data_IF_728425270117
#
_entry.id   IF_728425270117
#
_cell.length_a   1.000
_cell.length_b   1.000
_cell.length_c   1.000
_cell.angle_alpha   90.00
_cell.angle_beta   90.00
_cell.angle_gamma   90.00
#
_symmetry.space_group_name_H-M   'P 1'
#
loop_
_entity.id
_entity.type
_entity.pdbx_description
1 polymer ?
#
# COMPACT_ATOMS: atom_id res chain seq x y z
N UNK A 1 8.13 10.31 -6.76
CA UNK A 1 7.24 9.34 -6.96
C UNK A 1 5.93 9.35 -6.19
N UNK A 2 4.60 9.14 -6.06
CA UNK A 2 3.80 9.54 -4.72
C UNK A 2 3.24 8.12 -4.24
N UNK A 3 3.20 8.34 -3.09
CA UNK A 3 2.33 6.78 -1.88
C UNK A 3 1.33 7.56 -1.55
N UNK A 4 -0.02 6.92 -1.93
CA UNK A 4 -1.34 7.42 -1.28
C UNK A 4 -1.22 6.25 -0.09
N UNK A 5 -2.03 6.69 0.83
CA UNK A 5 -2.72 5.47 1.68
C UNK A 5 -4.53 5.71 2.01
N UNK A 6 -5.26 4.76 2.03
CA UNK A 6 -6.62 5.43 2.37
C UNK A 6 -6.69 4.94 4.10
N UNK A 7 -7.04 6.04 4.79
CA UNK A 7 -7.38 5.60 6.38
C UNK A 7 -8.88 6.08 6.41
N UNK A 8 -9.31 5.56 7.40
CA UNK A 8 -10.73 5.65 7.74
C UNK A 8 -10.56 7.68 8.11
N UNK A 9 -10.04 8.39 8.33
CA UNK A 9 -10.18 9.48 8.65
C UNK A 9 -10.19 10.79 7.04
N UNK A 10 -9.55 9.76 6.10
CA UNK A 10 -9.13 10.67 4.98
C UNK A 10 -7.64 9.19 4.27
N UNK A 11 -7.11 10.25 2.77
CA UNK A 11 -5.83 10.10 2.38
C UNK A 11 -4.73 10.31 2.55
N UNK A 12 -3.81 9.45 3.17
CA UNK A 12 -2.37 10.52 3.50
C UNK A 12 -1.68 10.08 2.44
N UNK A 13 -1.34 11.51 2.13
CA UNK A 13 -0.10 11.40 0.62
C UNK A 13 1.43 12.20 1.09
N UNK A 14 2.49 10.90 0.31
CA UNK A 14 3.61 11.38 0.48
C UNK A 14 4.35 11.47 -1.03
N UNK A 15 5.19 12.26 -0.78
CA UNK A 15 6.36 11.70 -2.01
C UNK A 15 7.25 11.51 -1.74
N UNK A 16 8.06 10.23 -2.69
CA UNK A 16 8.71 9.32 -2.38
C UNK A 16 10.18 10.01 -3.33
N UNK A 17 10.76 10.33 -2.78
CA UNK A 17 12.41 11.21 -3.95
C UNK A 17 12.86 9.53 -4.17
N UNK A 18 13.44 9.94 -5.60
CA UNK A 18 14.44 8.81 -6.35
C UNK A 18 13.01 7.76 -6.62
N UNK A 19 13.98 6.16 -6.94
CA UNK A 19 13.53 5.11 -7.56
C UNK A 19 13.44 4.02 -6.12
N UNK A 20 12.51 4.18 -5.94
CA UNK A 20 12.25 2.69 -4.82
C UNK A 20 12.27 1.82 -5.49
N UNK A 21 11.88 1.43 -6.70
CA UNK A 21 12.16 0.03 -7.18
C UNK A 21 10.40 -0.65 -7.26
N UNK A 22 9.81 -0.75 -5.73
CA UNK A 22 8.87 -1.72 -5.84
C UNK A 22 8.19 -0.37 -4.33
N UNK A 23 6.71 -1.24 -5.01
CA UNK A 23 5.68 -0.53 -3.76
C UNK A 23 6.08 -0.44 -2.35
N UNK A 24 6.60 -1.82 -1.92
CA UNK A 24 6.68 -1.78 -0.38
C UNK A 24 8.16 -0.44 0.42
N UNK A 25 9.31 -0.71 -0.42
CA UNK A 25 10.14 -0.02 -0.51
C UNK A 25 9.82 1.52 -0.88
N UNK A 26 8.76 1.82 -1.57
CA UNK A 26 8.51 3.67 -1.28
C UNK A 26 7.63 3.60 -0.29
N UNK A 27 6.59 2.67 0.12
CA UNK A 27 5.90 2.81 1.26
C UNK A 27 6.63 2.94 2.58
N UNK A 28 8.10 2.26 2.38
CA UNK A 28 9.24 2.16 4.15
C UNK A 28 9.93 4.03 3.68
N UNK A 29 9.73 4.26 2.73
CA UNK A 29 10.50 5.42 2.45
C UNK A 29 9.82 6.75 2.08
N UNK A 30 8.51 6.78 2.57
CA UNK A 30 6.99 7.53 2.71
C UNK A 30 7.07 8.63 3.68
N UNK A 31 8.05 7.68 5.29
CA UNK A 31 8.05 8.46 6.39
C UNK A 31 6.80 8.60 6.89
N UNK A 32 5.70 7.49 6.55
CA UNK A 32 5.04 6.73 7.71
C UNK A 32 5.40 5.51 8.13
N UNK A 33 4.63 5.75 9.23
CA UNK A 33 5.04 4.64 10.26
C UNK A 33 4.33 3.41 9.63
N UNK A 34 5.33 2.35 9.53
CA UNK A 34 5.19 1.13 9.00
C UNK A 34 5.49 -0.16 9.87
N UNK A 35 4.69 -0.87 9.85
CA UNK A 35 4.78 -2.51 10.29
C UNK A 35 4.84 -3.18 9.32
N UNK A 36 5.67 -4.13 9.32
CA UNK A 36 6.25 -5.36 8.19
C UNK A 36 5.74 -6.55 9.04
N UNK A 37 5.33 -7.53 8.64
CA UNK A 37 4.94 -8.61 9.21
C UNK A 37 6.60 -9.62 9.63
N UNK A 38 6.18 -10.79 10.59
CA UNK A 38 7.36 -11.53 11.09
C UNK A 38 7.64 -12.71 10.60
N UNK A 39 6.37 -13.43 10.25
CA UNK A 39 6.40 -14.43 9.82
C UNK A 39 5.83 -14.20 8.15
N UNK A 40 5.77 -15.50 7.58
CA UNK A 40 5.71 -15.63 6.23
C UNK A 40 3.72 -16.07 6.62
N UNK A 41 3.21 -16.28 7.40
CA UNK A 41 1.30 -16.37 7.42
C UNK A 41 1.55 -17.50 6.38
N UNK A 42 -0.49 -17.45 5.76
CA UNK A 42 -0.23 -18.82 4.73
C UNK A 42 -0.25 -18.29 3.44
N UNK A 43 0.63 -16.83 3.46
CA UNK A 43 0.75 -16.39 2.19
C UNK A 43 1.80 -16.10 1.39
N UNK A 44 3.13 -16.97 2.05
CA UNK A 44 4.51 -16.71 1.65
C UNK A 44 5.00 -15.70 1.74
N UNK A 45 4.49 -14.18 1.58
CA UNK A 45 5.18 -13.12 2.00
C UNK A 45 5.66 -12.98 3.64
N UNK A 46 7.23 -13.43 4.17
CA UNK A 46 7.31 -12.79 5.57
C UNK A 46 7.31 -11.32 5.91
N UNK A 47 7.48 -10.61 4.68
CA UNK A 47 7.88 -9.60 4.64
C UNK A 47 6.09 -8.19 4.10
N UNK A 48 5.57 -9.01 4.56
CA UNK A 48 3.86 -8.28 4.44
C UNK A 48 3.85 -7.08 5.20
N UNK A 49 3.08 -5.81 3.97
CA UNK A 49 2.49 -4.69 5.28
C UNK A 49 1.49 -5.11 6.10
N UNK A 50 1.93 -4.85 7.61
CA UNK A 50 0.46 -5.28 8.70
C UNK A 50 0.08 -4.16 9.01
N UNK A 51 0.79 -3.37 9.77
CA UNK A 51 0.39 -2.01 9.94
C UNK A 51 0.75 -0.76 9.08
N UNK A 52 -0.09 0.27 8.98
CA UNK A 52 0.12 1.67 8.29
C UNK A 52 -0.20 2.56 9.40
N UNK A 53 0.42 3.58 9.71
CA UNK A 53 -0.16 4.71 10.74
C UNK A 53 -0.92 4.25 12.28
N UNK A 54 -0.33 2.85 12.36
CA UNK A 54 -1.14 2.27 13.89
C UNK A 54 -2.80 1.73 13.28
N UNK A 55 -2.90 1.47 12.12
CA UNK A 55 -3.94 0.66 11.41
C UNK A 55 -3.54 -0.85 10.92
N UNK A 56 -3.90 -1.60 11.37
CA UNK A 56 -4.69 -2.03 12.52
C UNK A 56 -4.09 -1.54 13.88
N UNK A 57 -4.61 -1.74 14.72
CA UNK A 57 -3.91 -1.49 15.98
C UNK A 57 -3.23 -2.40 16.72
N UNK A 58 -3.72 -3.69 17.12
CA UNK A 58 -3.83 -4.66 17.56
C UNK A 58 -3.21 -6.07 17.20
N UNK A 59 -2.58 -5.81 15.65
CA UNK A 59 -1.83 -6.52 14.90
C UNK A 59 -0.67 -7.25 15.34
N UNK A 60 -0.45 -8.34 15.68
CA UNK A 60 0.68 -9.28 16.29
C UNK A 60 1.60 -9.09 15.25
N UNK A 61 1.10 -9.13 13.85
CA UNK A 61 2.32 -9.14 12.48
C UNK A 61 2.83 -10.91 12.50
N UNK A 62 2.13 -11.72 12.99
CA UNK A 62 2.04 -13.19 12.65
C UNK A 62 2.16 -13.64 11.26
N UNK A 63 0.81 -13.34 10.62
CA UNK A 63 0.49 -13.52 9.68
C UNK A 63 -1.29 -13.04 9.40
N UNK A 64 -1.23 -13.67 8.13
CA UNK A 64 -3.02 -13.10 7.81
C UNK A 64 -4.01 -14.50 8.34
N UNK A 65 -4.84 -14.18 9.01
CA UNK A 65 -5.91 -14.95 9.18
C UNK A 65 -7.57 -14.56 7.85
N UNK A 66 -7.65 -15.62 7.64
CA UNK A 66 -8.47 -15.77 6.46
C UNK A 66 -9.89 -15.27 7.02
N UNK A 67 -10.45 -14.09 6.13
CA UNK A 67 -11.29 -13.37 6.24
C UNK A 67 -11.27 -12.20 7.16
N UNK A 68 -10.21 -11.82 7.65
CA UNK A 68 -9.88 -10.57 8.15
C UNK A 68 -9.41 -9.87 7.25
N UNK A 69 -9.70 -8.29 7.27
CA UNK A 69 -9.06 -7.28 6.49
C UNK A 69 -7.67 -7.17 6.39
N UNK A 70 -6.81 -6.83 5.38
CA UNK A 70 -5.48 -6.77 5.21
C UNK A 70 -5.03 -5.26 4.22
N UNK A 71 -3.84 -5.18 3.99
CA UNK A 71 -3.37 -3.97 3.55
C UNK A 71 -3.48 -4.71 1.81
N UNK A 72 -3.98 -3.93 0.86
CA UNK A 72 -4.06 -4.06 -0.58
C UNK A 72 -3.34 -2.86 -1.25
N UNK A 73 -2.49 -3.27 -1.94
CA UNK A 73 -1.87 -2.31 -3.09
C UNK A 73 -2.49 -2.42 -4.54
N UNK A 74 -2.17 -0.95 -5.02
CA UNK A 74 -2.43 -0.67 -6.52
C UNK A 74 -1.72 0.42 -6.86
N UNK A 75 -1.23 0.29 -8.19
CA UNK A 75 -0.62 1.46 -9.02
C UNK A 75 -0.74 1.79 -10.29
N UNK A 76 -0.99 2.76 -10.26
CA UNK A 76 -1.23 3.67 -11.92
C UNK A 76 -0.25 3.03 -13.21
N UNK A 77 -1.27 2.68 -14.59
CA UNK A 77 -0.56 2.39 -15.65
C UNK A 77 -0.15 0.71 -16.08
N UNK A 78 -0.47 0.20 -15.17
CA UNK A 78 -0.22 -1.71 -15.53
C UNK A 78 -1.67 -2.24 -15.30
N UNK A 79 -2.16 -2.34 -16.57
CA UNK A 79 -3.32 -3.04 -16.68
C UNK A 79 -4.70 -2.44 -15.60
N UNK A 80 -5.77 -2.60 -15.81
CA UNK A 80 -7.12 -1.99 -14.74
C UNK A 80 -7.13 -2.22 -13.51
N UNK A 81 -6.69 -1.09 -12.43
CA UNK A 81 -6.68 -1.34 -11.27
C UNK A 81 -6.71 -2.69 -10.40
N UNK A 82 -5.96 -3.58 -10.54
CA UNK A 82 -6.03 -4.37 -10.22
C UNK A 82 -5.09 -4.48 -8.47
N UNK A 83 -6.28 -4.01 -8.00
CA UNK A 83 -5.89 -4.58 -6.02
C UNK A 83 -5.27 -5.75 -6.03
N UNK A 84 -3.53 -6.08 -6.12
CA UNK A 84 -3.09 -7.00 -5.42
C UNK A 84 -3.11 -7.65 -3.84
N UNK A 85 -3.60 -8.48 -3.76
CA UNK A 85 -4.12 -8.92 -2.50
C UNK A 85 -2.88 -9.81 -2.00
N UNK A 86 -2.90 -10.02 -0.69
CA UNK A 86 -1.99 -11.31 -0.04
C UNK A 86 -1.07 -12.75 -0.78
N UNK A 87 -2.59 -13.00 -1.46
CA UNK A 87 -2.84 -14.06 -2.47
C UNK A 87 -1.66 -13.82 -3.61
N UNK A 88 -0.82 -12.24 -3.89
CA UNK A 88 -0.52 -12.29 -5.54
C UNK A 88 1.37 -12.31 -5.00
N UNK A 89 1.59 -13.90 -5.17
CA UNK A 89 3.35 -13.60 -5.39
C UNK A 89 4.36 -12.94 -5.03
N UNK A 90 4.08 -12.26 -3.71
CA UNK A 90 5.03 -11.37 -2.64
C UNK A 90 4.60 -10.31 -2.45
N UNK A 91 2.94 -9.85 -2.93
CA UNK A 91 2.72 -8.55 -2.15
C UNK A 91 2.66 -7.10 -2.96
N UNK A 92 3.01 -6.32 -1.73
CA UNK A 92 3.65 -4.89 -2.38
C UNK A 92 5.36 -4.93 -2.53
N UNK A 93 5.71 -5.93 -2.13
CA UNK A 93 7.28 -6.35 -2.70
C UNK A 93 7.41 -6.92 -4.12
N UNK A 94 6.25 -7.35 -4.58
CA UNK A 94 6.44 -7.83 -6.61
C UNK A 94 6.01 -6.67 -7.04
N UNK A 95 5.30 -5.95 -6.68
CA UNK A 95 4.95 -4.55 -6.85
C UNK A 95 6.05 -3.38 -7.70
N UNK A 96 5.99 -3.74 -8.97
CA UNK A 96 7.49 -2.62 -8.82
C UNK A 96 6.74 -1.26 -9.28
N UNK A 97 7.51 -0.29 -9.40
CA UNK A 97 6.91 1.09 -9.37
C UNK A 97 8.16 2.00 -9.92
N UNK A 98 7.44 3.38 -11.06
CA UNK A 98 8.25 4.06 -11.47
C UNK A 98 8.98 5.17 -11.50
N UNK A 99 9.21 6.02 -11.73
CA UNK A 99 9.72 7.26 -10.84
C UNK A 99 8.54 7.63 -11.70
N UNK A 100 7.94 8.85 -11.02
CA UNK A 100 6.83 9.62 -11.10
C UNK A 100 5.55 9.02 -10.69
N UNK A 101 5.23 7.68 -11.37
CA UNK A 101 4.32 6.87 -10.62
C UNK A 101 3.90 7.00 -9.37
N UNK A 102 2.66 6.81 -9.40
CA UNK A 102 1.34 6.94 -8.20
C UNK A 102 1.15 5.06 -7.52
N UNK A 103 1.47 5.22 -6.30
CA UNK A 103 0.97 3.54 -5.86
C UNK A 103 0.25 4.06 -4.65
N UNK A 104 -0.81 3.05 -4.49
CA UNK A 104 -1.42 3.57 -3.39
C UNK A 104 -1.69 1.95 -2.53
N UNK A 105 -1.94 2.69 -1.41
CA UNK A 105 -2.60 1.28 -0.21
C UNK A 105 -3.95 1.81 0.36
N UNK A 106 -4.60 0.59 1.00
CA UNK A 106 -5.90 0.56 1.66
C UNK A 106 -6.16 -0.57 2.13
N UNK A 107 -6.37 -0.73 3.61
CA UNK A 107 -6.99 -1.43 4.61
C UNK A 107 -8.12 -2.22 4.02
N UNK A 108 -8.85 -3.15 4.00
CA UNK A 108 -10.03 -3.46 3.87
C UNK A 108 -10.32 -5.10 3.66
N UNK A 109 -11.55 -5.86 3.45
CA UNK A 109 -11.97 -7.04 2.99
C UNK A 109 -11.95 -7.32 1.04
N UNK A 110 -12.75 -6.20 1.28
CA UNK A 110 -12.96 -6.58 -1.02
C UNK A 110 -12.62 -4.97 -1.46
N UNK A 111 -13.24 -3.69 -1.51
CA UNK A 111 -12.82 -2.98 -1.87
C UNK A 111 -12.27 -1.79 -1.27
N UNK A 112 -10.77 -1.70 -0.77
CA UNK A 112 -10.63 -0.28 -0.08
C UNK A 112 -10.95 1.26 -0.23
N UNK A 113 -11.14 1.93 0.24
CA UNK A 113 -12.34 3.00 0.50
C UNK A 113 -11.41 4.51 -0.74
N UNK A 114 -10.51 3.75 -1.36
CA UNK A 114 -9.13 4.90 -1.89
C UNK A 114 -8.95 4.21 -3.14
N UNK A 115 -9.54 4.86 -4.43
CA UNK A 115 -8.90 4.33 -6.05
C UNK A 115 -8.15 5.04 -6.69
N UNK A 116 -7.56 4.51 -7.37
CA UNK A 116 -6.46 5.20 -8.07
C UNK A 116 -7.00 6.93 -9.12
N UNK A 117 -8.10 6.54 -9.73
CA UNK A 117 -9.15 7.41 -9.82
C UNK A 117 -9.51 8.83 -8.68
N UNK A 118 -10.09 8.46 -7.75
CA UNK A 118 -10.20 9.40 -6.61
C UNK A 118 -8.88 10.00 -6.35
N UNK A 119 -7.45 9.49 -6.32
CA UNK A 119 -6.46 10.47 -6.18
C UNK A 119 -5.99 10.97 -6.99
N UNK A 120 -6.20 10.57 -8.52
CA UNK A 120 -5.68 11.74 -9.50
C UNK A 120 -6.71 12.60 -10.12
N UNK A 121 -7.73 12.43 -9.58
CA UNK A 121 -8.87 13.43 -10.30
C UNK A 121 -9.38 14.25 -9.01
N UNK A 122 -9.32 14.16 -7.68
CA UNK A 122 -9.04 15.14 -6.77
C UNK A 122 -7.86 16.27 -6.27
N UNK A 123 -8.51 17.30 -6.48
CA UNK A 123 -7.55 18.12 -6.26
C UNK A 123 -7.37 18.21 -4.60
N UNK A 124 -5.52 17.94 -4.47
CA UNK A 124 -5.73 18.32 -3.10
C UNK A 124 -4.83 17.13 -2.18
N UNK A 125 -4.59 15.87 -2.60
CA UNK A 125 -4.41 14.50 -2.68
C UNK A 125 -3.38 14.37 -3.15
N UNK A 126 -3.02 15.10 -4.65
CA UNK A 126 -1.15 15.20 -4.84
C UNK A 126 -0.52 16.19 -3.91
N UNK A 127 0.72 15.73 -4.04
CA UNK A 127 1.81 17.04 -3.61
C UNK A 127 2.16 17.54 -5.13
N UNK A 128 2.65 18.67 -4.97
CA UNK A 128 3.13 19.66 -6.08
C UNK A 128 4.10 18.81 -6.22
N UNK A 129 4.19 18.26 -7.61
CA UNK A 129 5.39 17.63 -8.32
C UNK A 129 6.27 17.14 -7.60
N UNK A 130 6.07 15.74 -6.90
CA UNK A 130 6.73 14.88 -6.71
C UNK A 130 7.64 13.62 -8.04
#
# INVERSE_FOLDING_TARGET
MTVAVGMASGVLVRCVPGSPGDARTALQRSGLAVRLGSGTGPYGDSRYVCVIEGLPGDDACTGHREGAPFWKVWRVGLDPVAWRESGTQGGPGAVRVCPGGLVGFGFGTSQPPVSPEQVVTTPGWLPPRC
#
